data_IF_529344414294
#
_entry.id   IF_529344414294
#
_cell.length_a   1.000
_cell.length_b   1.000
_cell.length_c   1.000
_cell.angle_alpha   90.00
_cell.angle_beta   90.00
_cell.angle_gamma   90.00
#
_symmetry.space_group_name_H-M   'P 1'
#
loop_
_entity.id
_entity.type
_entity.pdbx_description
1 polymer ?
#
# COMPACT_ATOMS: atom_id res chain seq x y z
N UNK A 1 -10.62 -8.66 5.24
CA UNK A 1 -9.87 -8.41 4.09
C UNK A 1 -10.30 -9.20 3.26
N UNK A 2 -10.98 -8.90 2.02
CA UNK A 2 -11.09 -9.75 1.19
C UNK A 2 -10.13 -10.51 0.53
N UNK A 3 -10.09 -11.50 1.05
CA UNK A 3 -9.00 -12.94 0.12
C UNK A 3 -8.79 -12.29 -1.37
N UNK A 4 -10.44 -13.13 -1.69
CA UNK A 4 -10.95 -13.22 -2.98
C UNK A 4 -10.88 -12.19 -3.64
N UNK A 5 -11.02 -10.49 -3.56
CA UNK A 5 -10.50 -9.15 -3.99
C UNK A 5 -9.15 -9.18 -4.12
N UNK A 6 -8.64 -9.27 -3.30
CA UNK A 6 -7.11 -9.20 -3.57
C UNK A 6 -6.40 -10.34 -5.10
N UNK A 7 -7.26 -11.36 -4.64
CA UNK A 7 -6.35 -12.68 -5.59
C UNK A 7 -7.03 -12.60 -6.77
N UNK A 8 -8.31 -11.82 -7.12
CA UNK A 8 -8.71 -11.19 -8.56
C UNK A 8 -7.82 -10.19 -9.02
N UNK A 9 -7.68 -9.20 -8.02
CA UNK A 9 -7.11 -8.12 -8.84
C UNK A 9 -5.56 -8.48 -9.15
N UNK A 10 -4.94 -9.43 -8.44
CA UNK A 10 -3.48 -10.08 -8.74
C UNK A 10 -3.36 -11.02 -9.69
N UNK A 11 -4.84 -11.91 -10.14
CA UNK A 11 -4.88 -12.40 -11.61
C UNK A 11 -5.15 -11.50 -12.71
N UNK A 12 -5.38 -10.37 -12.59
CA UNK A 12 -6.05 -9.20 -13.63
C UNK A 12 -4.37 -8.94 -13.84
N UNK A 13 -3.91 -8.64 -12.89
CA UNK A 13 -2.10 -8.04 -13.29
C UNK A 13 -1.67 -9.12 -14.18
N UNK A 14 -1.42 -10.39 -13.68
CA UNK A 14 -0.77 -11.06 -14.33
C UNK A 14 -1.12 -11.33 -15.84
N UNK A 15 -2.29 -11.76 -15.98
CA UNK A 15 -3.06 -11.40 -17.65
C UNK A 15 -2.21 -10.37 -18.08
N UNK A 16 -2.84 -8.95 -17.78
CA UNK A 16 -2.09 -7.91 -18.60
C UNK A 16 -0.68 -7.98 -18.56
N UNK A 17 -0.02 -8.44 -17.82
CA UNK A 17 1.46 -8.43 -18.07
C UNK A 17 2.00 -10.11 -19.10
N UNK A 18 1.20 -11.00 -18.75
CA UNK A 18 1.35 -11.77 -19.60
C UNK A 18 0.71 -11.49 -21.27
N UNK A 19 -0.12 -10.32 -21.41
CA UNK A 19 -0.70 -9.47 -22.59
C UNK A 19 0.75 -8.87 -23.42
N UNK A 20 1.39 -8.30 -22.74
CA UNK A 20 2.77 -7.58 -23.20
C UNK A 20 3.67 -8.38 -23.49
N UNK A 21 3.39 -9.48 -23.14
CA UNK A 21 4.38 -10.88 -23.82
C UNK A 21 4.03 -11.35 -24.83
N UNK A 22 3.02 -11.11 -25.08
CA UNK A 22 2.00 -11.79 -26.16
C UNK A 22 1.16 -13.63 -25.86
N UNK A 23 1.29 -13.44 -24.81
CA UNK A 23 1.18 -14.61 -23.86
C UNK A 23 -0.46 -14.52 -23.61
N UNK A 24 -1.68 -15.59 -24.47
CA UNK A 24 -2.52 -15.33 -23.23
C UNK A 24 -2.80 -16.29 -22.17
N UNK A 25 -3.31 -15.75 -21.08
CA UNK A 25 -3.28 -16.93 -20.07
C UNK A 25 -4.78 -16.66 -19.67
N UNK A 26 -5.40 -18.15 -19.47
CA UNK A 26 -6.84 -18.34 -18.53
C UNK A 26 -6.99 -17.70 -17.28
N UNK A 27 -7.96 -17.23 -16.68
CA UNK A 27 -8.01 -16.82 -15.16
C UNK A 27 -8.14 -17.66 -14.20
N UNK A 28 -8.29 -18.76 -14.87
CA UNK A 28 -7.26 -20.27 -13.77
C UNK A 28 -5.96 -19.93 -13.89
N UNK A 29 -5.19 -20.12 -14.74
CA UNK A 29 -3.56 -20.13 -14.77
C UNK A 29 -3.27 -18.97 -13.93
N UNK A 30 -4.18 -17.44 -14.19
CA UNK A 30 -3.34 -16.11 -13.79
C UNK A 30 -3.57 -16.31 -12.09
N UNK A 31 -4.59 -16.78 -11.67
CA UNK A 31 -4.83 -17.41 -10.39
C UNK A 31 -3.80 -18.19 -9.81
N UNK A 32 -3.59 -19.06 -10.15
CA UNK A 32 -2.74 -20.26 -9.82
C UNK A 32 -1.09 -19.52 -9.66
N UNK A 33 -0.83 -18.66 -10.85
CA UNK A 33 0.49 -17.86 -10.39
C UNK A 33 0.72 -16.98 -9.66
N UNK A 34 -0.66 -16.42 -9.36
CA UNK A 34 -0.26 -15.22 -8.23
C UNK A 34 -0.18 -15.95 -6.78
N UNK A 35 -1.35 -16.97 -6.80
CA UNK A 35 -1.06 -17.41 -5.49
C UNK A 35 0.29 -18.22 -5.11
N UNK A 36 0.96 -18.47 -6.45
CA UNK A 36 2.19 -19.60 -6.22
C UNK A 36 3.28 -18.57 -5.59
N UNK A 37 2.72 -16.64 -6.27
CA UNK A 37 4.08 -15.88 -6.16
C UNK A 37 3.75 -15.36 -4.40
N UNK A 38 2.23 -15.25 -4.05
CA UNK A 38 1.58 -14.86 -2.85
C UNK A 38 2.23 -15.63 -1.71
N UNK A 39 2.23 -17.09 -1.95
CA UNK A 39 2.90 -18.17 -1.07
C UNK A 39 4.43 -17.61 -0.96
N UNK A 40 5.08 -18.00 -1.67
CA UNK A 40 6.38 -17.50 -1.80
C UNK A 40 7.11 -16.33 -1.35
N UNK A 41 6.05 -14.97 -1.52
CA UNK A 41 6.74 -13.91 -0.76
C UNK A 41 5.89 -14.01 0.70
N UNK A 42 5.29 -14.96 1.57
CA UNK A 42 4.58 -15.12 2.27
C UNK A 42 5.43 -16.26 3.48
N UNK A 43 5.97 -17.13 2.47
CA UNK A 43 6.64 -18.30 2.99
C UNK A 43 8.46 -17.60 3.37
N UNK A 44 9.26 -16.70 2.59
CA UNK A 44 10.32 -16.43 2.41
C UNK A 44 10.12 -14.94 3.54
N UNK A 45 9.55 -15.25 3.94
CA UNK A 45 9.40 -13.94 5.20
C UNK A 45 9.61 -12.16 4.91
N UNK A 46 9.66 -12.20 3.64
CA UNK A 46 9.31 -10.72 2.78
C UNK A 46 8.12 -9.95 3.39
N UNK A 47 6.84 -10.62 3.23
CA UNK A 47 6.04 -9.88 4.10
C UNK A 47 6.58 -8.95 5.41
N UNK A 48 6.97 -9.91 6.27
CA UNK A 48 7.51 -9.73 7.85
C UNK A 48 8.51 -8.82 7.78
N UNK A 49 9.61 -8.92 6.93
CA UNK A 49 10.58 -8.06 6.77
C UNK A 49 10.25 -6.75 5.36
N UNK A 50 9.66 -6.72 5.09
CA UNK A 50 9.08 -5.60 4.44
C UNK A 50 7.93 -4.35 5.08
N UNK A 51 7.47 -5.03 5.85
CA UNK A 51 6.08 -4.16 6.23
C UNK A 51 7.18 -3.67 8.05
N UNK A 52 8.10 -4.58 8.47
CA UNK A 52 9.18 -3.65 9.14
C UNK A 52 9.90 -2.44 8.72
N UNK A 53 10.85 -3.15 7.41
CA UNK A 53 11.89 -2.22 7.05
C UNK A 53 10.75 -1.18 6.56
N UNK A 54 9.45 -0.82 6.13
CA UNK A 54 8.60 0.44 5.30
C UNK A 54 8.25 1.11 6.54
N UNK A 55 7.29 0.37 8.14
CA UNK A 55 7.43 0.73 8.94
C UNK A 55 8.28 1.76 9.79
N UNK A 56 9.51 1.41 9.67
CA UNK A 56 10.66 2.15 10.19
C UNK A 56 10.89 3.20 9.69
N UNK A 57 10.93 2.95 8.55
CA UNK A 57 11.67 4.44 7.40
C UNK A 57 9.66 5.62 7.43
N UNK A 58 8.78 4.99 7.53
CA UNK A 58 7.89 5.92 7.61
C UNK A 58 7.81 6.63 8.78
N UNK A 59 8.15 6.08 9.97
CA UNK A 59 7.83 6.06 11.51
C UNK A 59 8.61 7.54 11.96
N UNK A 60 9.53 7.91 11.05
CA UNK A 60 10.22 8.76 11.11
C UNK A 60 10.06 10.39 10.59
N UNK A 61 8.91 10.21 9.31
CA UNK A 61 8.06 10.89 8.30
C UNK A 61 6.76 11.38 8.69
N UNK A 62 6.19 10.34 9.20
CA UNK A 62 4.51 10.75 9.46
C UNK A 62 4.19 10.87 10.74
N UNK A 63 2.92 11.76 11.45
CA UNK A 63 2.39 11.46 12.57
C UNK A 63 1.71 10.08 12.95
N UNK A 64 1.93 9.64 14.26
CA UNK A 64 1.80 8.24 14.17
C UNK A 64 -0.08 7.60 14.15
N UNK A 65 -0.84 8.57 13.93
CA UNK A 65 -2.43 8.56 13.47
C UNK A 65 -2.52 7.83 12.50
N UNK A 66 -1.33 8.12 11.31
CA UNK A 66 -1.80 7.75 9.95
C UNK A 66 -0.77 6.68 9.69
N UNK A 67 -0.31 6.40 10.58
CA UNK A 67 1.58 5.64 10.55
C UNK A 67 0.67 4.21 9.93
N UNK A 68 -0.19 3.64 10.63
CA UNK A 68 -0.62 2.40 10.26
C UNK A 68 -1.02 1.97 8.74
N UNK A 69 -2.31 2.72 8.62
CA UNK A 69 -2.63 2.58 7.18
C UNK A 69 -1.69 3.05 6.69
N UNK A 70 -0.99 4.12 6.35
CA UNK A 70 0.05 4.34 5.41
C UNK A 70 1.04 3.46 5.12
N UNK A 71 1.82 2.62 6.34
CA UNK A 71 2.13 1.58 5.94
C UNK A 71 1.45 0.35 5.78
N UNK A 72 0.45 0.13 5.55
CA UNK A 72 0.19 -0.59 5.16
C UNK A 72 -0.29 -0.79 3.66
N UNK A 73 -0.85 0.65 3.41
CA UNK A 73 -0.63 1.30 2.00
C UNK A 73 0.52 1.06 1.27
N UNK A 74 1.34 1.76 1.90
CA UNK A 74 3.03 1.36 0.91
C UNK A 74 3.42 -0.01 0.89
N UNK A 75 3.29 -0.60 1.85
CA UNK A 75 4.18 -2.19 2.01
C UNK A 75 2.99 -2.76 1.38
N UNK A 76 1.48 -2.44 0.86
CA UNK A 76 1.38 -3.46 -0.17
C UNK A 76 1.70 -2.91 -1.61
N UNK A 77 1.94 -1.94 -2.33
CA UNK A 77 2.17 -1.26 -3.10
C UNK A 77 3.96 -1.99 -3.83
N UNK A 78 4.37 -1.63 -2.28
CA UNK A 78 5.82 -2.80 -2.50
C UNK A 78 6.03 -4.14 -2.88
N UNK A 79 5.05 -4.77 -1.93
CA UNK A 79 5.10 -6.67 -3.06
C UNK A 79 4.42 -6.91 -3.59
N UNK A 80 3.52 -5.61 -4.41
CA UNK A 80 3.19 -5.63 -5.90
C UNK A 80 4.06 -5.75 -6.57
N UNK A 81 4.88 -4.57 -6.24
CA UNK A 81 6.51 -4.66 -7.03
C UNK A 81 7.06 -5.33 -7.37
N UNK A 82 7.44 -6.20 -6.35
CA UNK A 82 7.95 -7.47 -6.24
C UNK A 82 7.85 -8.63 -7.34
N UNK A 83 6.13 -8.77 -6.84
CA UNK A 83 5.40 -9.42 -7.61
C UNK A 83 5.45 -9.54 -8.99
N UNK A 84 5.13 -8.38 -9.58
CA UNK A 84 4.95 -7.56 -10.99
C UNK A 84 6.65 -8.18 -11.31
N UNK A 85 7.77 -7.24 -10.84
CA UNK A 85 8.67 -8.20 -11.25
C UNK A 85 9.18 -9.80 -11.78
N UNK A 86 8.57 -10.32 -11.04
CA UNK A 86 8.73 -11.62 -10.46
C UNK A 86 8.00 -12.37 -12.12
N UNK A 87 6.91 -11.74 -12.26
CA UNK A 87 5.93 -12.13 -13.46
C UNK A 87 6.66 -11.97 -14.40
N UNK A 88 7.33 -10.43 -14.71
CA UNK A 88 7.76 -9.92 -16.12
C UNK A 88 9.13 -10.56 -16.25
N UNK A 89 9.88 -11.57 -15.20
CA UNK A 89 10.98 -12.52 -15.44
C UNK A 89 10.45 -13.48 -16.04
N UNK A 90 9.29 -14.23 -15.28
CA UNK A 90 8.74 -15.48 -15.87
C UNK A 90 8.20 -15.50 -17.03
N UNK A 91 7.82 -14.52 -17.66
CA UNK A 91 7.27 -14.18 -18.99
C UNK A 91 8.55 -13.94 -19.87
N UNK A 92 9.46 -13.55 -19.62
CA UNK A 92 10.76 -13.32 -20.73
C UNK A 92 11.55 -14.90 -20.55
N UNK A 93 11.60 -15.30 -19.33
CA UNK A 93 12.08 -16.78 -19.79
C UNK A 93 10.95 -17.82 -20.45
N UNK A 94 10.30 -17.28 -21.29
CA UNK A 94 9.02 -18.26 -21.73
C UNK A 94 8.05 -18.90 -20.96
N UNK A 95 7.64 -18.23 -19.65
CA UNK A 95 7.06 -18.84 -18.76
C UNK A 95 7.75 -20.17 -18.27
N UNK A 96 8.83 -20.00 -17.68
CA UNK A 96 9.97 -20.80 -16.90
C UNK A 96 10.20 -19.87 -15.41
N UNK A 97 10.36 -20.14 -14.47
CA UNK A 97 11.19 -19.95 -13.43
C UNK A 97 12.62 -19.91 -13.41
N UNK A 98 12.93 -20.60 -14.07
CA UNK A 98 14.30 -21.48 -13.99
C UNK A 98 14.53 -22.33 -13.08
N UNK A 99 16.17 -22.76 -13.10
CA UNK A 99 16.52 -23.67 -11.86
C UNK A 99 16.13 -23.84 -10.35
N UNK A 100 16.21 -22.35 -9.59
CA UNK A 100 16.14 -21.92 -8.38
C UNK A 100 14.25 -21.92 -8.27
N UNK A 101 13.54 -22.02 -9.61
CA UNK A 101 11.71 -22.15 -9.14
C UNK A 101 11.72 -20.31 -8.90
N UNK A 102 10.39 -20.29 -8.45
CA UNK A 102 9.40 -19.15 -8.10
C UNK A 102 9.97 -18.70 -6.66
N UNK A 103 10.63 -19.38 -6.53
CA UNK A 103 11.16 -18.72 -4.65
C UNK A 103 12.90 -17.76 -5.12
N UNK A 104 13.14 -18.45 -6.19
CA UNK A 104 14.80 -17.65 -6.30
C UNK A 104 14.52 -16.45 -7.01
N UNK A 105 13.41 -16.40 -7.86
CA UNK A 105 13.21 -15.49 -8.54
C UNK A 105 12.54 -13.83 -7.62
N UNK A 106 11.53 -14.03 -7.01
CA UNK A 106 10.99 -13.47 -5.52
C UNK A 106 11.95 -13.41 -4.78
N UNK A 107 13.08 -14.02 -4.30
CA UNK A 107 13.89 -13.43 -3.67
C UNK A 107 14.91 -12.45 -4.42
N UNK A 108 15.83 -12.81 -5.53
CA UNK A 108 16.06 -11.79 -6.11
C UNK A 108 15.85 -10.64 -6.70
N UNK A 109 14.30 -10.46 -6.76
CA UNK A 109 13.85 -9.53 -6.79
C UNK A 109 13.52 -8.38 -5.25
N UNK A 110 13.24 -9.36 -4.40
CA UNK A 110 13.32 -8.96 -3.14
C UNK A 110 14.61 -8.04 -2.50
N UNK A 111 15.89 -8.78 -2.95
CA UNK A 111 17.26 -7.99 -2.20
C UNK A 111 17.28 -6.84 -3.48
N UNK A 112 17.00 -6.79 -4.98
CA UNK A 112 17.30 -5.37 -5.84
C UNK A 112 16.14 -4.78 -5.34
N UNK A 113 15.43 -5.11 -5.00
CA UNK A 113 14.22 -3.70 -3.72
C UNK A 113 14.13 -3.26 -2.63
N UNK A 114 15.43 -4.19 -1.92
CA UNK A 114 15.43 -3.62 -0.69
C UNK A 114 16.64 -3.04 -0.57
N UNK A 115 18.17 -2.90 -1.29
CA UNK A 115 19.10 -2.39 -2.00
C UNK A 115 18.30 -0.92 -1.54
N UNK A 116 19.15 0.24 -0.31
CA UNK A 116 18.91 1.50 -0.02
C UNK A 116 18.08 2.32 -1.17
N UNK A 117 19.23 3.00 -2.23
CA UNK A 117 18.46 3.89 -3.51
C UNK A 117 17.33 3.31 -3.71
N UNK A 118 17.09 2.06 -4.02
CA UNK A 118 15.90 1.70 -4.59
C UNK A 118 14.18 1.68 -3.38
N UNK A 119 14.55 1.40 -2.24
CA UNK A 119 13.78 1.55 -1.40
C UNK A 119 13.65 3.50 -0.97
N UNK A 120 14.68 3.83 -1.08
CA UNK A 120 14.74 5.50 -0.78
C UNK A 120 13.90 6.21 -1.56
N UNK A 121 13.98 5.89 -2.79
CA UNK A 121 13.16 6.16 -3.95
C UNK A 121 11.83 5.84 -4.06
N UNK A 122 11.46 4.24 -3.78
CA UNK A 122 9.66 4.45 -3.81
C UNK A 122 9.49 4.52 -2.72
N UNK A 123 9.73 4.87 -1.37
CA UNK A 123 9.42 5.71 0.23
C UNK A 123 8.78 7.14 -0.79
N UNK A 124 10.09 8.22 -1.34
CA UNK A 124 9.94 9.35 -1.67
C UNK A 124 8.62 9.38 -2.17
N UNK A 125 8.67 8.59 -3.68
CA UNK A 125 7.41 8.26 -4.23
C UNK A 125 6.32 8.26 -3.63
N UNK A 126 5.84 7.06 -2.66
CA UNK A 126 4.68 6.63 -1.60
C UNK A 126 4.80 8.13 -0.83
N UNK A 127 5.39 8.87 -0.04
CA UNK A 127 5.31 9.73 0.75
C UNK A 127 4.44 10.76 0.05
N UNK A 128 4.85 11.25 -1.21
CA UNK A 128 4.62 12.27 -1.94
C UNK A 128 3.11 11.82 -2.55
N UNK A 129 2.89 11.06 -2.76
CA UNK A 129 1.45 10.28 -3.85
C UNK A 129 0.55 9.88 -2.73
N UNK A 130 1.15 9.56 -1.60
CA UNK A 130 -0.05 8.94 -0.22
C UNK A 130 0.17 9.38 0.76
N UNK A 131 1.25 9.76 1.39
CA UNK A 131 0.78 10.34 3.09
C UNK A 131 0.85 11.83 2.64
N UNK A 132 1.17 12.68 1.61
CA UNK A 132 1.17 14.51 1.60
C UNK A 132 -0.67 14.70 1.42
N UNK A 133 -1.52 13.66 0.43
CA UNK A 133 -2.62 14.07 0.18
C UNK A 133 -3.61 13.58 1.32
N UNK A 134 -3.34 12.42 2.18
CA UNK A 134 -3.64 12.26 3.18
C UNK A 134 -3.59 13.26 4.83
N UNK A 135 -2.57 13.81 4.60
CA UNK A 135 -2.43 14.66 5.57
C UNK A 135 -3.23 16.35 5.30
N UNK A 136 -2.96 16.58 4.27
CA UNK A 136 -3.63 17.72 3.79
C UNK A 136 -5.46 17.69 4.16
N UNK A 137 -6.05 16.77 3.42
CA UNK A 137 -7.42 16.20 3.60
C UNK A 137 -7.43 16.17 5.37
N UNK A 138 -6.64 15.51 6.29
CA UNK A 138 -7.09 15.53 7.56
C UNK A 138 -7.22 16.70 7.83
N UNK A 139 -6.38 17.75 7.93
CA UNK A 139 -6.37 19.36 8.31
C UNK A 139 -7.98 19.93 7.69
N UNK A 140 -8.21 19.52 6.55
CA UNK A 140 -9.36 19.98 5.96
C UNK A 140 -10.78 20.08 6.89
N UNK A 141 -10.74 18.95 7.53
CA UNK A 141 -12.29 18.41 8.24
C UNK A 141 -12.49 18.90 9.44
N UNK A 142 -11.46 19.73 10.08
CA UNK A 142 -11.80 20.58 11.30
C UNK A 142 -12.65 21.85 11.09
N UNK A 143 -14.18 21.54 11.09
CA UNK A 143 -15.15 23.07 11.31
C UNK A 143 -14.43 23.47 12.43
N UNK A 144 -14.68 25.09 12.02
CA UNK A 144 -14.25 25.97 13.05
C UNK A 144 -15.06 25.75 14.42
N UNK A 145 -14.05 25.85 15.09
CA UNK A 145 -14.75 26.18 16.86
C UNK A 145 -15.30 27.04 17.03
N UNK A 146 -16.88 26.50 17.45
CA UNK A 146 -17.89 27.87 17.21
C UNK A 146 -17.34 28.64 18.45
N UNK A 147 -17.65 29.83 18.20
CA UNK A 147 -16.62 31.04 19.13
C UNK A 147 -17.91 31.31 20.80
N UNK A 148 -17.12 31.46 21.32
CA UNK A 148 -17.99 31.56 22.67
C UNK A 148 -18.70 32.48 22.51
N UNK A 149 -20.51 31.76 22.40
CA UNK A 149 -22.10 32.46 22.84
C UNK A 149 -21.82 33.50 23.35
N UNK A 150 -21.88 34.85 22.90
CA UNK A 150 -21.82 36.27 23.43
C UNK A 150 -22.93 36.22 24.92
N UNK A 151 -22.78 36.38 25.66
CA UNK A 151 -23.84 36.44 26.89
C UNK A 151 -25.30 36.88 26.39
N UNK A 152 -26.08 35.88 26.36
CA UNK A 152 -27.58 36.46 26.45
C UNK A 152 -27.80 37.29 27.94
N UNK A 153 -27.48 38.86 27.41
CA UNK A 153 -27.82 39.70 29.07
C UNK A 153 -29.14 39.49 28.94
N UNK A 154 -29.51 38.73 30.20
CA UNK A 154 -31.24 39.43 31.16
C UNK A 154 -31.20 40.80 31.33
N UNK A 155 -31.90 41.88 30.62
CA UNK A 155 -31.95 42.82 30.99
C UNK A 155 -33.70 42.58 31.79
N UNK A 156 -33.58 41.89 32.73
CA UNK A 156 -34.86 42.47 33.61
C UNK A 156 -35.28 43.68 34.00
N UNK A 157 -36.06 44.17 33.55
CA UNK A 157 -37.04 45.57 34.18
C UNK A 157 -38.21 45.16 34.09
N UNK A 158 -39.08 45.27 35.37
CA UNK A 158 -39.12 46.34 36.16
C UNK A 158 -40.31 45.89 36.83
N UNK A 159 -40.03 46.41 38.50
CA UNK A 159 -41.25 46.79 39.14
C UNK A 159 -41.61 48.04 39.19
N UNK A 160 -42.87 48.23 39.16
CA UNK A 160 -43.70 49.01 39.45
C UNK A 160 -45.49 48.26 40.21
N UNK A 161 -46.16 48.45 40.96
CA UNK A 161 -45.81 49.27 42.59
C UNK A 161 -47.03 49.82 42.50
N UNK A 162 -47.17 49.51 43.56
CA UNK A 162 -49.01 49.68 44.50
C UNK A 162 -49.60 48.89 44.99
#
# INVERSE_FOLDING_TARGET
>A
MDLLGTAAVNAQMVIEVAGVYGVTLTKQRAQDLAVAVGRTLAGVGVVKGGVSLIGTALSLNVPTLLLGRAVQGVAAAWLTRIAGASFITYFQQDQDWGDGGVQDVVQRHYDLNRRDSALERFLDAAVRRVVEPLQQNGCRQLPPRPGPRAGADASDHGNQGR
#
